data_IF_585408694862
#
_entry.id   IF_585408694862
#
_cell.length_a   1.000
_cell.length_b   1.000
_cell.length_c   1.000
_cell.angle_alpha   90.00
_cell.angle_beta   90.00
_cell.angle_gamma   90.00
#
_symmetry.space_group_name_H-M   'P 1'
#
loop_
_entity.id
_entity.type
_entity.pdbx_description
1 polymer ?
#
# COMPACT_ATOMS: atom_id res chain seq x y z
N UNK A 1 49.62 -48.02 -8.66
CA UNK A 1 48.19 -46.79 -9.62
C UNK A 1 47.66 -46.34 -8.37
N UNK A 2 47.76 -45.19 -8.34
CA UNK A 2 46.93 -44.14 -7.37
C UNK A 2 45.80 -43.37 -8.02
N UNK A 3 44.68 -44.03 -7.45
CA UNK A 3 43.54 -43.52 -8.18
C UNK A 3 43.06 -42.29 -7.30
N UNK A 4 43.37 -41.15 -8.10
CA UNK A 4 42.48 -39.93 -7.52
C UNK A 4 41.56 -39.88 -7.36
N UNK A 5 40.54 -39.97 -6.32
CA UNK A 5 39.58 -39.27 -6.09
C UNK A 5 39.40 -38.03 -5.54
N UNK A 6 38.89 -37.52 -7.25
CA UNK A 6 38.44 -36.16 -6.79
C UNK A 6 37.19 -36.05 -6.58
N UNK A 7 36.91 -35.84 -4.90
CA UNK A 7 35.35 -35.73 -4.42
C UNK A 7 35.08 -34.09 -4.80
N UNK A 8 34.33 -34.35 -5.64
CA UNK A 8 33.65 -32.75 -6.28
C UNK A 8 32.42 -32.78 -5.17
N UNK A 9 32.93 -31.45 -4.53
CA UNK A 9 32.06 -30.73 -3.50
C UNK A 9 31.44 -30.41 -3.98
N UNK A 10 29.71 -30.68 -3.86
CA UNK A 10 28.93 -30.06 -4.86
C UNK A 10 28.84 -28.99 -3.47
N UNK A 11 28.93 -27.64 -3.48
CA UNK A 11 28.48 -26.43 -2.56
C UNK A 11 27.04 -25.98 -3.18
N UNK A 12 26.09 -27.01 -2.67
CA UNK A 12 24.84 -26.65 -2.65
C UNK A 12 24.56 -25.04 -2.05
N UNK A 13 24.57 -23.66 -2.88
CA UNK A 13 24.12 -22.43 -2.39
C UNK A 13 22.72 -22.69 -2.13
N UNK A 14 22.46 -23.09 -1.29
CA UNK A 14 21.19 -22.46 -0.79
C UNK A 14 20.82 -21.37 -1.12
N UNK A 15 20.37 -20.46 -1.93
CA UNK A 15 20.02 -19.31 -2.43
C UNK A 15 18.70 -19.10 -1.45
N UNK A 16 19.05 -18.66 -0.17
CA UNK A 16 18.14 -18.13 0.82
C UNK A 16 17.74 -16.71 0.24
N UNK A 17 16.36 -17.70 -1.12
CA UNK A 17 15.49 -16.27 -1.05
C UNK A 17 14.79 -15.71 -0.06
N UNK A 18 15.36 -14.26 0.40
CA UNK A 18 14.81 -13.92 1.13
C UNK A 18 13.08 -13.28 0.41
N UNK A 19 12.47 -14.18 1.28
CA UNK A 19 10.48 -13.65 1.15
C UNK A 19 10.41 -12.76 1.67
N UNK A 20 10.65 -11.30 0.62
CA UNK A 20 10.45 -9.96 0.58
C UNK A 20 8.75 -10.37 1.02
N UNK A 21 8.15 -9.62 2.32
CA UNK A 21 6.84 -9.69 2.66
C UNK A 21 6.28 -9.26 1.34
N UNK A 22 5.07 -9.83 1.00
CA UNK A 22 4.22 -9.53 -0.55
C UNK A 22 3.25 -8.72 0.05
N UNK A 23 3.31 -7.33 -0.49
CA UNK A 23 2.39 -6.28 -0.22
C UNK A 23 0.99 -6.75 -1.22
N UNK A 24 0.64 -8.10 -1.53
CA UNK A 24 -0.57 -8.94 -2.28
C UNK A 24 -1.18 -8.85 -0.63
N UNK A 25 -2.66 -8.34 -1.06
CA UNK A 25 -3.35 -8.67 0.27
C UNK A 25 -4.64 -7.25 0.54
N UNK A 26 -5.14 -7.15 1.40
CA UNK A 26 -5.74 -5.88 1.99
C UNK A 26 -5.15 -5.43 3.15
N UNK A 27 -5.22 -4.14 3.25
CA UNK A 27 -4.70 -3.23 3.99
C UNK A 27 -5.70 -2.23 4.20
N UNK A 28 -5.29 -2.12 5.86
CA UNK A 28 -6.68 -1.10 6.33
C UNK A 28 -5.50 -0.35 7.61
N UNK A 29 -6.05 1.07 7.11
CA UNK A 29 -5.46 2.22 7.62
C UNK A 29 -7.04 2.93 8.03
N UNK A 30 -6.69 3.25 9.82
CA UNK A 30 -7.66 4.12 10.22
C UNK A 30 -7.14 4.96 10.78
N UNK A 31 -8.01 6.35 10.62
CA UNK A 31 -7.43 7.47 11.96
C UNK A 31 -8.52 8.23 11.86
N UNK A 32 -8.54 8.70 13.14
CA UNK A 32 -9.46 10.05 13.56
C UNK A 32 -9.03 11.64 13.04
N UNK A 33 -10.21 12.44 12.55
CA UNK A 33 -10.03 13.71 11.96
C UNK A 33 -11.21 14.54 12.79
N UNK A 34 -10.06 15.18 13.41
CA UNK A 34 -10.74 16.17 14.56
C UNK A 34 -11.33 17.58 13.24
N UNK A 35 -12.25 18.15 13.48
CA UNK A 35 -13.05 19.11 13.08
C UNK A 35 -13.47 20.52 13.73
N UNK A 36 -13.73 21.54 12.89
CA UNK A 36 -13.64 22.50 13.77
C UNK A 36 -15.10 22.52 14.44
N UNK A 37 -16.23 22.13 14.54
CA UNK A 37 -17.11 21.61 15.12
C UNK A 37 -16.62 20.97 16.53
N UNK A 38 -15.53 20.42 16.94
CA UNK A 38 -14.86 19.95 17.97
C UNK A 38 -15.33 18.65 17.89
N UNK A 39 -15.96 18.06 17.49
CA UNK A 39 -16.37 16.29 16.96
C UNK A 39 -14.93 15.76 16.37
N UNK A 40 -14.90 14.48 16.81
CA UNK A 40 -13.98 13.67 16.10
C UNK A 40 -14.82 12.53 14.67
N UNK A 41 -14.41 12.35 13.67
CA UNK A 41 -14.38 11.55 12.38
C UNK A 41 -13.46 10.61 12.78
N UNK A 42 -14.13 9.26 11.94
CA UNK A 42 -12.88 8.22 12.09
C UNK A 42 -12.87 8.34 10.48
N UNK A 43 -12.21 8.10 9.95
CA UNK A 43 -11.29 7.60 8.06
C UNK A 43 -10.83 6.28 8.46
N UNK A 44 -11.56 5.36 7.54
CA UNK A 44 -10.86 4.20 7.40
C UNK A 44 -10.73 3.98 5.84
N UNK A 45 -9.44 3.20 5.31
CA UNK A 45 -9.01 3.00 4.20
C UNK A 45 -9.00 1.72 4.02
N UNK A 46 -8.67 1.20 3.03
CA UNK A 46 -8.92 -0.37 2.65
C UNK A 46 -8.19 -0.51 1.59
N UNK A 47 -6.70 -0.51 1.16
CA UNK A 47 -6.30 -0.83 0.45
C UNK A 47 -6.01 -2.48 -0.33
N UNK A 48 -6.37 -2.86 -1.26
CA UNK A 48 -6.30 -4.06 -1.85
C UNK A 48 -5.42 -4.05 -3.31
N UNK A 49 -4.27 -4.80 -2.73
CA UNK A 49 -3.30 -5.02 -4.00
C UNK A 49 -2.98 -5.96 -4.33
N UNK A 50 -2.29 -6.16 -5.45
CA UNK A 50 -1.29 -7.22 -6.03
C UNK A 50 -0.28 -6.98 -6.91
N UNK A 51 0.75 -7.61 -6.46
CA UNK A 51 1.34 -7.14 -7.06
C UNK A 51 2.29 -8.23 -8.55
N UNK A 52 2.51 -7.73 -9.38
CA UNK A 52 3.24 -9.12 -10.83
C UNK A 52 4.12 -8.13 -12.00
N UNK A 53 5.36 -8.46 -11.63
CA UNK A 53 6.54 -8.74 -12.40
C UNK A 53 7.32 -6.80 -12.14
N UNK A 54 6.80 -6.46 -10.65
CA UNK A 54 7.07 -4.79 -10.91
C UNK A 54 6.12 -4.16 -10.84
N UNK A 55 4.92 -4.74 -11.17
CA UNK A 55 3.27 -3.77 -11.14
C UNK A 55 2.83 -3.69 -9.91
N UNK A 56 2.36 -3.00 -10.19
CA UNK A 56 1.27 -2.47 -9.36
C UNK A 56 -0.02 -2.79 -8.96
N UNK A 57 -1.04 -3.36 -9.03
CA UNK A 57 -2.44 -3.07 -9.32
C UNK A 57 -3.05 -3.16 -7.92
N UNK A 58 -4.69 -2.94 -8.04
CA UNK A 58 -5.67 -2.64 -7.00
C UNK A 58 -6.75 -2.11 -6.99
N UNK A 59 -7.32 -1.67 -5.72
CA UNK A 59 -8.12 -0.76 -5.49
C UNK A 59 -8.20 -0.08 -3.84
N UNK A 60 -8.63 1.40 -3.74
CA UNK A 60 -8.66 2.02 -2.68
C UNK A 60 -9.93 2.26 -2.19
N UNK A 61 -10.84 2.14 -1.34
CA UNK A 61 -12.11 1.80 -0.24
C UNK A 61 -12.04 2.89 0.57
N UNK A 62 -12.41 4.25 0.41
CA UNK A 62 -11.90 4.76 1.81
C UNK A 62 -13.43 5.23 2.21
N UNK A 63 -13.63 4.82 3.50
CA UNK A 63 -15.48 5.09 4.74
C UNK A 63 -15.09 6.51 5.21
N UNK A 64 -15.79 7.34 5.44
CA UNK A 64 -15.41 8.07 6.37
C UNK A 64 -16.56 8.55 6.88
N UNK A 65 -16.79 8.84 8.63
CA UNK A 65 -17.69 9.43 9.53
C UNK A 65 -18.59 10.79 8.71
N UNK A 66 -17.40 11.70 8.31
CA UNK A 66 -17.71 13.03 8.12
C UNK A 66 -18.28 13.33 7.30
N UNK A 67 -19.77 14.54 7.28
CA UNK A 67 -20.39 14.76 6.83
C UNK A 67 -20.07 15.10 5.23
N UNK A 68 -18.89 15.93 5.00
CA UNK A 68 -18.17 16.21 3.74
C UNK A 68 -17.89 15.36 2.79
N UNK A 69 -17.39 14.28 3.71
CA UNK A 69 -17.40 13.06 3.06
C UNK A 69 -18.61 12.02 2.06
N UNK A 70 -19.56 12.01 2.49
CA UNK A 70 -20.93 11.76 2.40
C UNK A 70 -20.67 11.22 0.95
N UNK A 71 -20.53 12.18 -0.25
CA UNK A 71 -20.32 11.86 -1.81
C UNK A 71 -19.38 10.68 -2.12
N UNK A 72 -18.16 11.02 -1.50
CA UNK A 72 -17.13 9.68 -1.54
C UNK A 72 -16.76 8.74 -0.78
N UNK A 73 -17.35 8.82 0.43
CA UNK A 73 -17.41 7.41 0.91
C UNK A 73 -17.35 5.89 0.29
N UNK A 74 -17.06 4.76 0.72
CA UNK A 74 -17.11 3.90 -0.25
C UNK A 74 -17.27 3.32 -0.89
N UNK A 75 -16.40 4.30 -2.10
CA UNK A 75 -16.34 4.11 -3.41
C UNK A 75 -15.36 3.19 -3.89
N UNK A 76 -15.45 2.50 -4.54
CA UNK A 76 -13.86 1.52 -4.84
C UNK A 76 -13.49 2.20 -5.95
N UNK A 77 -12.16 3.05 -5.78
CA UNK A 77 -11.33 3.55 -6.55
C UNK A 77 -9.99 2.56 -7.35
N UNK A 78 -10.26 1.82 -8.56
CA UNK A 78 -8.86 1.46 -9.49
C UNK A 78 -7.51 2.55 -8.98
N UNK A 79 -6.17 1.95 -8.45
CA UNK A 79 -4.69 2.63 -8.43
C UNK A 79 -4.78 2.55 -9.61
N UNK A 80 -3.91 3.89 -10.19
CA UNK A 80 -3.26 4.06 -11.50
C UNK A 80 -1.29 4.37 -11.31
N UNK A 81 -0.78 3.67 -12.35
CA UNK A 81 0.88 3.93 -12.29
C UNK A 81 1.64 3.27 -11.11
N UNK A 82 0.97 2.40 -10.35
CA UNK A 82 1.63 1.04 -9.64
C UNK A 82 2.42 0.58 -9.84
N UNK A 83 3.64 1.09 -9.00
CA UNK A 83 4.39 0.36 -9.20
C UNK A 83 5.60 -0.34 -7.81
N UNK A 84 6.04 -1.64 -7.45
CA UNK A 84 6.80 -1.93 -6.72
C UNK A 84 8.44 -2.25 -7.10
N UNK A 85 8.87 -2.14 -6.11
CA UNK A 85 10.78 -2.51 -6.49
C UNK A 85 11.20 -2.83 -5.04
N UNK A 86 11.13 -3.80 -4.68
CA UNK A 86 11.59 -4.58 -3.09
C UNK A 86 10.67 -4.36 -2.28
N UNK A 87 10.99 -3.68 -1.33
CA UNK A 87 9.93 -3.29 -0.53
C UNK A 87 9.17 -1.73 -0.38
N UNK A 88 9.80 -1.22 -1.37
CA UNK A 88 8.76 -0.06 -1.73
C UNK A 88 7.67 0.55 -3.29
N UNK A 89 6.95 1.01 -2.81
CA UNK A 89 5.84 0.53 -3.43
C UNK A 89 5.48 2.37 -3.98
N UNK A 90 4.48 2.71 -4.72
CA UNK A 90 4.33 3.89 -5.21
C UNK A 90 3.17 3.54 -6.29
N UNK A 91 1.97 4.28 -6.00
CA UNK A 91 0.91 4.55 -6.63
C UNK A 91 0.08 5.93 -6.85
N UNK A 92 -0.73 5.69 -7.94
CA UNK A 92 -1.71 7.12 -7.79
C UNK A 92 -3.44 6.60 -7.43
N UNK A 93 -3.95 7.55 -7.25
CA UNK A 93 -5.54 7.51 -6.75
C UNK A 93 -6.06 8.85 -7.47
N UNK A 94 -6.76 8.62 -8.20
CA UNK A 94 -7.42 10.08 -8.62
C UNK A 94 -9.16 9.51 -8.35
N UNK A 95 -9.45 10.76 -7.24
CA UNK A 95 -10.57 10.95 -7.23
C UNK A 95 -11.80 12.03 -7.87
N UNK A 96 -13.10 11.78 -8.54
CA UNK A 96 -13.36 12.98 -9.34
C UNK A 96 -15.04 13.30 -8.37
N UNK A 97 -15.40 14.53 -8.20
CA UNK A 97 -16.29 14.94 -7.30
C UNK A 97 -16.89 16.60 -8.00
N UNK A 98 -17.69 16.56 -7.38
CA UNK A 98 -18.65 18.35 -7.63
C UNK A 98 -16.90 19.24 -8.15
N UNK A 99 -16.22 19.43 -7.31
CA UNK A 99 -15.24 20.22 -6.77
C UNK A 99 -14.28 20.00 -8.07
N UNK A 100 -13.94 18.93 -8.87
CA UNK A 100 -13.02 18.52 -10.04
C UNK A 100 -12.22 17.34 -9.60
N UNK A 101 -11.30 17.27 -10.28
CA UNK A 101 -10.56 15.91 -9.95
C UNK A 101 -8.92 15.90 -8.92
N UNK A 102 -9.16 15.35 -7.96
CA UNK A 102 -7.86 15.13 -7.26
C UNK A 102 -7.37 13.67 -7.08
N UNK A 103 -5.77 14.34 -7.33
CA UNK A 103 -4.57 12.97 -7.12
C UNK A 103 -4.03 12.89 -5.94
N UNK A 104 -3.86 11.83 -5.38
CA UNK A 104 -3.13 11.05 -4.11
C UNK A 104 -1.99 10.88 -5.07
N UNK A 105 -1.11 11.00 -4.12
CA UNK A 105 0.26 10.03 -4.52
C UNK A 105 0.83 9.35 -3.20
N UNK A 106 0.44 8.18 -2.92
CA UNK A 106 0.89 6.88 -2.43
C UNK A 106 2.47 6.70 -2.57
N UNK A 107 2.92 6.60 -1.20
CA UNK A 107 4.31 6.05 -1.53
C UNK A 107 5.04 5.76 -0.32
N UNK A 108 5.43 4.81 -0.07
CA UNK A 108 6.26 4.13 1.09
C UNK A 108 7.07 2.53 1.06
N UNK A 109 6.83 2.07 1.81
CA UNK A 109 7.60 0.72 2.02
C UNK A 109 6.68 -0.45 2.83
N UNK A 110 6.81 -1.54 2.54
CA UNK A 110 6.00 -2.71 3.49
C UNK A 110 7.26 -3.00 4.43
N UNK A 111 6.87 -3.14 5.84
CA UNK A 111 7.60 -3.49 6.63
C UNK A 111 6.91 -4.50 7.07
N UNK A 112 7.01 -5.85 7.74
CA UNK A 112 7.02 -6.73 8.22
C UNK A 112 4.93 -7.14 7.86
N UNK A 113 4.09 -6.75 8.45
CA UNK A 113 2.70 -6.66 8.24
C UNK A 113 2.45 -4.98 8.10
N UNK A 114 2.89 -4.02 7.80
CA UNK A 114 2.58 -2.29 8.01
C UNK A 114 3.29 -1.90 6.62
N UNK A 115 2.13 -1.77 5.87
CA UNK A 115 2.59 -0.48 5.09
C UNK A 115 2.79 1.17 5.60
N UNK A 116 4.00 1.44 5.15
CA UNK A 116 4.06 3.00 5.79
C UNK A 116 4.84 3.79 4.95
N UNK A 117 4.59 4.62 5.04
CA UNK A 117 4.66 6.01 3.91
C UNK A 117 4.26 7.35 4.19
N UNK A 118 3.86 7.58 2.68
CA UNK A 118 2.98 8.98 2.86
C UNK A 118 1.81 9.23 1.94
N UNK A 119 0.95 9.87 2.53
CA UNK A 119 0.15 10.26 0.81
C UNK A 119 0.32 12.03 0.27
N UNK A 120 0.27 12.32 -0.66
CA UNK A 120 0.83 13.54 -1.24
C UNK A 120 -0.16 13.53 -2.06
N UNK A 121 -1.18 14.92 -1.71
CA UNK A 121 -2.24 15.55 -2.93
C UNK A 121 -1.52 16.68 -3.40
N UNK A 122 -1.75 15.96 -5.09
CA UNK A 122 -1.38 17.69 -5.87
C UNK A 122 -2.32 18.63 -5.61
N UNK A 123 -1.40 19.96 -6.01
CA UNK A 123 -2.00 21.12 -5.89
C UNK A 123 -2.55 21.42 -4.63
N UNK A 124 -2.42 21.02 -3.50
CA UNK A 124 -2.59 21.51 -2.19
C UNK A 124 -1.68 21.60 -1.49
N UNK A 125 -0.69 20.93 -1.55
CA UNK A 125 0.88 20.80 -0.88
C UNK A 125 0.61 20.00 0.92
N UNK A 126 -0.70 19.59 0.99
CA UNK A 126 -0.25 18.65 2.18
C UNK A 126 0.13 17.25 1.77
N UNK A 127 0.57 16.45 2.89
CA UNK A 127 0.53 15.11 2.61
C UNK A 127 0.52 14.21 4.14
N UNK A 128 -0.25 13.68 4.02
CA UNK A 128 -0.52 12.80 5.57
C UNK A 128 0.31 11.45 5.24
N UNK A 129 0.72 11.23 6.97
CA UNK A 129 1.22 9.29 7.09
C UNK A 129 0.57 8.81 6.80
N UNK A 130 0.93 7.36 6.24
CA UNK A 130 0.29 6.15 5.40
C UNK A 130 0.71 5.43 6.75
N UNK A 131 -0.14 4.53 7.34
CA UNK A 131 0.27 3.41 8.15
C UNK A 131 -1.30 2.73 8.08
N UNK A 132 -0.94 1.35 7.33
CA UNK A 132 -1.85 0.26 7.12
C UNK A 132 -1.52 -1.02 7.64
N UNK A 133 -1.98 -1.36 8.49
CA UNK A 133 -1.98 -2.89 8.55
C UNK A 133 -2.52 -3.92 7.62
N UNK A 134 -1.60 -5.51 7.76
CA UNK A 134 -2.37 -6.50 7.36
C UNK A 134 -3.40 -6.44 7.74
N UNK A 135 -4.66 -6.98 7.01
CA UNK A 135 -5.93 -7.19 7.32
C UNK A 135 -5.96 -9.04 7.36
N UNK A 136 -6.27 -9.11 8.82
CA UNK A 136 -6.41 -10.85 8.98
C UNK A 136 -7.60 -11.49 8.28
N UNK A 137 -7.48 -12.00 7.11
CA UNK A 137 -8.57 -12.87 6.82
C UNK A 137 -8.79 -14.40 7.82
N UNK A 138 -10.14 -14.42 8.39
CA UNK A 138 -10.27 -15.78 9.02
C UNK A 138 -11.23 -16.65 7.94
#
# INVERSE_FOLDING_TARGET
>A
MKILAITTLMLCAASLTAFADSIDGKWISEREVGAADGKTYTHTTTLTLKSEGGLLTGSVVSVSTAPWMAETTGRSIEIKDGKIDGDKFSFKVTTESKQGERTAVYEGSVVDDHLTGVIKFRGIGQSWTLDAKRAISN
#
